data_IF_981220553793
#
_entry.id   IF_981220553793
#
_cell.length_a   1.000
_cell.length_b   1.000
_cell.length_c   1.000
_cell.angle_alpha   90.00
_cell.angle_beta   90.00
_cell.angle_gamma   90.00
#
_symmetry.space_group_name_H-M   'P 1'
#
loop_
_entity.id
_entity.type
_entity.pdbx_description
1 polymer ?
#
# COMPACT_ATOMS: atom_id res chain seq x y z
N UNK A 1 10.56 -7.13 52.99
CA UNK A 1 9.52 -6.24 51.86
C UNK A 1 9.86 -5.17 52.41
N UNK A 2 11.22 -3.93 52.08
CA UNK A 2 10.93 -2.74 52.50
C UNK A 2 9.78 -1.95 51.58
N UNK A 3 9.28 -1.41 52.13
CA UNK A 3 8.39 -0.06 51.82
C UNK A 3 8.93 0.76 51.00
N UNK A 4 8.71 1.03 50.13
CA UNK A 4 9.99 2.32 49.36
C UNK A 4 8.74 3.19 49.84
N UNK A 5 9.08 4.23 50.51
CA UNK A 5 8.26 5.36 50.43
C UNK A 5 7.92 6.31 48.84
N UNK A 6 6.66 6.39 48.57
CA UNK A 6 6.35 6.94 46.99
C UNK A 6 6.96 8.29 47.37
N UNK A 7 7.57 9.00 47.21
CA UNK A 7 8.24 10.48 47.04
C UNK A 7 7.82 10.53 45.67
N UNK A 8 7.19 11.74 45.41
CA UNK A 8 6.29 12.31 44.71
C UNK A 8 7.30 13.68 44.40
N UNK A 9 6.90 13.87 42.92
CA UNK A 9 7.51 14.89 42.27
C UNK A 9 6.80 15.82 41.04
N UNK A 10 6.57 16.83 41.40
CA UNK A 10 5.76 17.54 40.59
C UNK A 10 6.12 18.15 39.23
N UNK A 11 5.57 18.07 38.33
CA UNK A 11 6.20 18.50 37.08
C UNK A 11 6.35 20.03 36.65
N UNK A 12 7.12 20.51 36.49
CA UNK A 12 7.45 22.39 36.28
C UNK A 12 6.27 22.94 35.16
N UNK A 13 6.00 21.81 33.86
CA UNK A 13 5.53 22.05 32.83
C UNK A 13 4.04 22.28 33.34
N UNK A 14 3.37 21.30 33.43
CA UNK A 14 2.36 21.14 33.66
C UNK A 14 1.53 21.15 35.17
N UNK A 15 2.50 21.26 36.26
CA UNK A 15 1.71 21.10 37.05
C UNK A 15 1.26 19.54 38.38
N UNK A 16 0.82 18.67 36.95
CA UNK A 16 0.67 17.00 37.25
C UNK A 16 1.64 15.99 38.11
N UNK A 17 1.54 15.57 39.56
CA UNK A 17 2.26 15.18 40.31
C UNK A 17 2.77 13.92 39.53
N UNK A 18 3.78 12.93 39.97
CA UNK A 18 3.89 12.38 39.03
C UNK A 18 5.26 11.73 40.43
N UNK A 19 5.38 9.90 40.10
CA UNK A 19 6.21 9.32 41.15
C UNK A 19 8.16 9.71 40.99
N UNK A 20 8.70 9.78 41.98
CA UNK A 20 10.13 10.38 41.72
C UNK A 20 11.03 9.55 41.26
N UNK A 21 10.68 8.21 40.75
CA UNK A 21 10.91 7.21 39.71
C UNK A 21 10.82 7.49 38.67
N UNK A 22 9.59 8.19 37.99
CA UNK A 22 9.54 8.64 36.48
C UNK A 22 10.17 9.42 36.40
N UNK A 23 11.32 9.04 35.26
CA UNK A 23 12.23 10.22 33.96
C UNK A 23 11.31 11.44 33.20
N UNK A 24 10.22 11.12 32.81
CA UNK A 24 9.42 12.12 31.93
C UNK A 24 8.01 12.03 32.75
N UNK A 25 6.93 13.00 32.93
CA UNK A 25 6.14 12.89 33.08
C UNK A 25 4.94 12.36 32.25
N UNK A 26 3.94 11.92 33.04
CA UNK A 26 3.28 10.36 32.35
C UNK A 26 2.28 11.64 31.45
N UNK A 27 1.73 13.03 31.98
CA UNK A 27 0.77 13.58 31.59
C UNK A 27 1.25 14.94 30.10
N UNK A 28 2.13 15.37 30.18
CA UNK A 28 3.01 16.14 29.80
C UNK A 28 4.15 15.54 28.72
N UNK A 29 4.87 14.42 29.21
CA UNK A 29 5.76 14.13 28.55
C UNK A 29 7.58 14.81 28.74
N UNK A 30 7.76 15.83 29.71
CA UNK A 30 8.33 16.55 29.97
C UNK A 30 9.30 15.98 30.75
N UNK A 31 10.67 15.98 30.69
CA UNK A 31 11.56 15.27 31.82
C UNK A 31 11.50 16.17 33.36
N UNK A 32 11.33 15.10 34.08
CA UNK A 32 11.32 15.16 35.13
C UNK A 32 12.53 15.53 36.61
N UNK A 33 13.47 14.44 35.33
CA UNK A 33 14.97 14.10 36.29
C UNK A 33 15.91 15.22 35.94
N UNK A 34 16.96 16.14 36.77
CA UNK A 34 17.88 16.75 36.24
C UNK A 34 18.94 15.60 35.68
N UNK A 35 19.38 14.65 35.92
CA UNK A 35 20.31 13.66 35.33
C UNK A 35 20.69 13.49 34.15
N UNK A 36 18.49 13.46 33.52
CA UNK A 36 18.22 12.91 32.06
C UNK A 36 18.58 14.04 31.35
N UNK A 37 18.12 15.18 32.08
CA UNK A 37 18.71 17.01 31.82
C UNK A 37 19.72 16.97 31.80
N UNK A 38 20.59 17.03 32.24
CA UNK A 38 21.97 16.91 32.02
C UNK A 38 22.85 15.64 31.14
N UNK A 39 22.47 14.59 31.14
CA UNK A 39 22.93 13.84 29.80
C UNK A 39 23.10 13.96 28.75
N UNK A 40 20.94 14.53 28.42
CA UNK A 40 20.98 15.09 27.13
C UNK A 40 22.01 16.55 26.91
N UNK A 41 22.00 17.27 27.59
CA UNK A 41 22.92 18.67 27.52
C UNK A 41 24.70 17.58 27.22
N UNK A 42 25.05 16.61 27.97
CA UNK A 42 26.31 16.37 27.54
C UNK A 42 26.28 15.69 26.82
N UNK A 43 25.29 15.07 25.75
CA UNK A 43 25.48 14.32 24.57
C UNK A 43 25.39 15.50 23.70
N UNK A 44 25.32 16.93 23.89
CA UNK A 44 25.29 17.75 22.65
C UNK A 44 24.34 18.13 21.72
N UNK A 45 22.76 18.06 22.21
CA UNK A 45 22.11 17.84 21.18
C UNK A 45 21.58 19.39 21.14
N UNK A 46 22.31 20.33 20.54
CA UNK A 46 21.92 21.36 20.05
C UNK A 46 20.57 21.45 19.52
N UNK A 47 19.91 22.44 20.70
CA UNK A 47 18.47 23.07 20.61
C UNK A 47 18.26 23.81 19.12
N UNK A 48 17.90 22.74 18.19
CA UNK A 48 17.36 23.80 17.29
C UNK A 48 16.05 24.60 16.90
N UNK A 49 16.16 26.07 16.82
CA UNK A 49 14.89 26.68 16.52
C UNK A 49 14.43 26.23 15.27
N UNK A 50 12.90 26.11 15.28
CA UNK A 50 11.91 25.99 14.05
C UNK A 50 12.40 26.97 13.19
N UNK A 51 12.40 27.42 11.83
CA UNK A 51 12.34 28.50 11.08
C UNK A 51 10.55 29.09 10.71
N UNK A 52 9.98 27.79 10.87
CA UNK A 52 8.37 28.48 10.61
C UNK A 52 7.72 28.66 11.78
N UNK A 53 8.15 28.46 13.42
CA UNK A 53 7.33 28.58 14.58
C UNK A 53 7.72 29.27 15.33
N UNK A 54 8.91 29.16 15.49
CA UNK A 54 10.42 30.17 16.28
C UNK A 54 10.63 29.18 17.75
N UNK A 55 9.68 27.84 17.52
CA UNK A 55 9.62 27.15 18.82
C UNK A 55 10.84 26.00 18.87
N UNK A 56 12.00 25.89 20.05
CA UNK A 56 12.75 24.83 19.75
C UNK A 56 12.43 23.57 19.69
N UNK A 57 12.51 22.54 18.81
CA UNK A 57 12.79 21.11 18.53
C UNK A 57 13.71 20.56 19.26
N UNK A 58 13.56 19.29 20.10
CA UNK A 58 15.08 18.20 20.04
C UNK A 58 15.07 16.99 20.07
N UNK A 59 13.85 16.77 19.11
CA UNK A 59 13.25 14.73 18.87
C UNK A 59 13.46 14.65 17.47
N UNK A 60 13.23 15.61 16.62
CA UNK A 60 13.35 15.33 15.54
C UNK A 60 14.08 16.22 13.84
N UNK A 61 14.97 15.50 13.33
CA UNK A 61 15.82 16.07 12.58
C UNK A 61 15.17 16.37 11.17
N UNK A 62 13.95 15.96 10.91
CA UNK A 62 13.12 16.41 9.52
C UNK A 62 11.86 17.31 9.62
N UNK A 63 11.26 17.17 10.72
CA UNK A 63 9.74 17.71 10.78
C UNK A 63 9.86 18.60 12.11
N UNK A 64 9.57 19.71 12.38
CA UNK A 64 9.14 20.20 13.79
C UNK A 64 8.55 19.56 14.16
N UNK A 65 8.27 18.82 15.59
CA UNK A 65 7.06 18.19 16.56
C UNK A 65 5.90 19.29 16.81
N UNK A 66 6.03 20.74 16.66
CA UNK A 66 5.40 21.48 16.77
C UNK A 66 4.68 21.67 15.93
N UNK A 67 5.13 22.27 14.57
CA UNK A 67 4.09 22.55 13.61
C UNK A 67 4.17 21.43 12.24
N UNK A 68 4.81 20.60 12.59
CA UNK A 68 4.98 19.99 11.32
C UNK A 68 5.86 20.24 9.82
N UNK A 69 6.21 21.65 10.11
CA UNK A 69 7.02 22.19 9.17
C UNK A 69 8.64 21.76 8.83
N UNK A 70 8.78 21.17 7.65
CA UNK A 70 10.63 20.84 7.03
C UNK A 70 11.04 21.51 7.49
N UNK A 71 12.31 20.81 9.06
CA UNK A 71 13.22 21.98 9.31
C UNK A 71 14.85 21.51 8.58
N UNK A 72 15.34 21.81 7.63
CA UNK A 72 16.44 21.58 6.59
C UNK A 72 17.75 21.61 7.61
N UNK A 73 17.90 20.05 7.92
CA UNK A 73 19.28 20.29 8.32
C UNK A 73 20.02 18.89 7.76
N UNK A 74 19.33 18.55 6.65
CA UNK A 74 19.82 17.64 5.67
C UNK A 74 20.50 18.74 4.68
N UNK A 75 21.59 18.64 5.67
CA UNK A 75 23.27 18.85 4.57
C UNK A 75 23.26 16.92 4.03
N UNK A 76 22.96 16.81 3.11
CA UNK A 76 23.11 15.63 2.20
C UNK A 76 24.86 15.65 2.23
N UNK A 77 25.25 14.79 3.13
CA UNK A 77 26.27 14.48 3.21
C UNK A 77 26.64 13.16 2.08
N UNK A 78 26.71 13.50 0.71
CA UNK A 78 26.90 12.99 -0.33
C UNK A 78 27.65 11.89 -0.13
N UNK A 79 26.81 10.70 0.12
CA UNK A 79 26.52 9.66 0.15
C UNK A 79 28.16 8.95 -0.57
N UNK A 80 29.26 8.29 0.12
CA UNK A 80 30.55 8.00 -0.45
C UNK A 80 30.22 6.48 -1.54
N UNK A 81 30.21 6.38 -2.58
CA UNK A 81 29.98 5.48 -3.16
C UNK A 81 30.59 3.72 -2.29
N UNK A 82 32.17 4.36 -1.46
CA UNK A 82 32.51 3.68 -1.27
C UNK A 82 32.13 2.76 0.29
N UNK A 83 31.18 3.90 0.79
CA UNK A 83 30.30 3.57 2.42
C UNK A 83 29.17 2.71 1.84
N UNK A 84 28.76 3.11 0.97
CA UNK A 84 27.16 2.22 0.14
C UNK A 84 28.13 0.31 -0.20
N UNK A 85 29.16 0.55 -0.51
CA UNK A 85 29.81 -0.75 -1.29
C UNK A 85 30.22 -1.48 0.10
N UNK A 86 30.84 -0.90 1.19
CA UNK A 86 31.19 -1.71 2.59
C UNK A 86 29.54 -2.29 2.93
N UNK A 87 28.94 -1.49 3.32
CA UNK A 87 27.51 -1.93 3.74
C UNK A 87 26.64 -3.10 3.30
N UNK A 88 26.92 -2.80 1.74
CA UNK A 88 26.26 -3.81 1.03
C UNK A 88 27.20 -5.17 0.77
N UNK A 89 28.29 -5.15 1.38
CA UNK A 89 29.36 -6.33 0.80
C UNK A 89 29.04 -7.10 2.87
N UNK A 90 28.92 -5.98 3.98
CA UNK A 90 28.60 -6.32 5.10
C UNK A 90 27.12 -7.09 5.11
N UNK A 91 26.33 -6.68 4.49
CA UNK A 91 24.47 -7.07 5.09
C UNK A 91 24.41 -8.49 4.18
N UNK A 92 26.05 -9.08 2.75
CA UNK A 92 25.63 -10.15 2.00
C UNK A 92 26.73 -10.92 3.04
N UNK A 93 27.96 -9.99 4.08
CA UNK A 93 28.09 -11.23 4.70
C UNK A 93 27.79 -11.59 5.99
N UNK A 94 26.89 -11.78 6.46
CA UNK A 94 25.88 -11.85 7.85
C UNK A 94 25.10 -12.85 7.30
N UNK A 95 25.72 -13.87 6.95
CA UNK A 95 25.04 -15.37 7.02
C UNK A 95 24.14 -15.32 8.15
N UNK A 96 22.49 -15.31 7.96
CA UNK A 96 22.13 -15.97 8.87
C UNK A 96 22.26 -17.43 9.31
N UNK A 97 22.03 -17.61 11.00
CA UNK A 97 22.13 -18.71 11.25
C UNK A 97 21.32 -19.84 10.82
N UNK A 98 22.09 -20.83 9.61
CA UNK A 98 21.32 -21.91 9.23
C UNK A 98 21.05 -23.55 9.95
N UNK A 99 19.34 -23.11 10.78
CA UNK A 99 19.06 -24.09 10.95
C UNK A 99 17.72 -25.06 9.89
N UNK A 100 18.97 -26.11 9.74
CA UNK A 100 18.60 -27.05 8.92
C UNK A 100 17.66 -27.49 7.25
N UNK A 101 18.63 -27.67 6.68
CA UNK A 101 18.68 -28.64 5.90
C UNK A 101 17.32 -28.80 5.02
N UNK A 102 16.98 -28.34 3.65
CA UNK A 102 17.19 -28.90 2.55
C UNK A 102 18.12 -28.88 1.70
N UNK A 103 18.56 -30.04 0.90
CA UNK A 103 19.32 -29.45 -0.15
C UNK A 103 18.48 -28.75 -1.64
N UNK A 104 19.75 -28.04 -2.62
CA UNK A 104 18.95 -27.51 -3.28
C UNK A 104 19.59 -28.26 -4.40
N UNK A 105 18.89 -29.34 -4.90
CA UNK A 105 18.85 -29.86 -6.53
C UNK A 105 18.64 -28.76 -7.36
N UNK A 106 19.57 -28.63 -8.39
CA UNK A 106 19.16 -27.87 -9.33
C UNK A 106 17.77 -28.15 -9.94
N UNK A 107 17.08 -26.76 -10.06
CA UNK A 107 15.97 -26.81 -10.71
C UNK A 107 15.96 -26.73 -12.42
N UNK A 108 15.73 -28.16 -12.55
CA UNK A 108 15.35 -28.45 -14.31
C UNK A 108 14.40 -28.06 -14.69
N UNK A 109 14.33 -27.10 -15.63
CA UNK A 109 13.26 -26.03 -16.23
C UNK A 109 12.53 -27.30 -16.93
N UNK A 110 11.84 -27.86 -16.94
CA UNK A 110 11.22 -29.00 -17.86
C UNK A 110 9.61 -28.37 -17.98
N UNK A 111 9.04 -28.01 -19.09
CA UNK A 111 7.68 -27.68 -19.69
C UNK A 111 6.78 -28.48 -18.77
N UNK A 112 5.57 -28.39 -18.87
CA UNK A 112 4.16 -29.86 -18.07
C UNK A 112 4.35 -30.89 -19.46
N UNK A 113 5.21 -31.61 -18.90
CA UNK A 113 4.03 -33.05 -19.52
C UNK A 113 3.12 -33.63 -19.76
N UNK A 114 2.71 -33.35 -20.88
CA UNK A 114 0.89 -33.87 -20.81
C UNK A 114 0.87 -35.55 -20.06
N UNK A 115 -0.02 -35.68 -18.84
CA UNK A 115 -0.85 -36.52 -18.23
C UNK A 115 -1.42 -37.47 -19.44
N UNK A 116 -1.07 -38.11 -20.31
CA UNK A 116 -1.81 -38.80 -20.74
C UNK A 116 -2.83 -39.92 -20.02
N UNK A 117 -4.36 -39.56 -19.54
CA UNK A 117 -5.13 -40.33 -19.11
C UNK A 117 -5.11 -41.56 -20.28
N UNK A 118 -4.76 -42.48 -19.65
CA UNK A 118 -5.26 -43.64 -20.76
C UNK A 118 -7.22 -44.15 -20.38
N UNK A 119 -7.39 -43.73 -21.91
CA UNK A 119 -9.27 -43.75 -21.96
C UNK A 119 -8.87 -45.38 -22.27
N UNK A 120 -10.12 -46.55 -21.51
CA UNK A 120 -10.53 -48.01 -21.96
C UNK A 120 -10.97 -47.61 -23.02
N UNK A 121 -10.68 -48.40 -24.23
CA UNK A 121 -11.26 -49.20 -25.85
C UNK A 121 -12.32 -49.26 -25.19
N UNK A 122 -13.49 -48.54 -25.75
CA UNK A 122 -14.58 -49.18 -26.63
C UNK A 122 -14.72 -49.66 -27.88
N UNK A 123 -15.55 -50.68 -27.96
CA UNK A 123 -15.42 -51.30 -29.45
C UNK A 123 -15.77 -50.64 -30.35
N UNK A 124 -15.18 -50.40 -31.69
CA UNK A 124 -16.10 -50.09 -32.68
C UNK A 124 -17.48 -50.59 -33.42
N UNK A 125 -17.78 -49.86 -33.22
CA UNK A 125 -19.43 -49.62 -34.22
C UNK A 125 -19.27 -48.91 -34.94
N UNK A 126 -19.23 -49.29 -36.76
CA UNK A 126 -19.28 -48.03 -37.32
C UNK A 126 -21.08 -47.45 -37.84
N UNK A 127 -20.92 -46.38 -37.97
CA UNK A 127 -22.27 -46.01 -38.41
C UNK A 127 -21.72 -44.65 -39.06
N UNK A 128 -22.55 -44.44 -39.77
CA UNK A 128 -22.54 -43.78 -40.97
C UNK A 128 -22.15 -41.92 -40.38
N UNK A 129 -20.99 -41.20 -40.84
CA UNK A 129 -21.06 -39.83 -40.64
C UNK A 129 -21.61 -39.25 -41.34
N UNK A 130 -22.15 -37.84 -41.05
CA UNK A 130 -22.20 -36.60 -41.60
C UNK A 130 -20.81 -36.57 -42.10
N UNK A 131 -20.41 -35.39 -43.10
CA UNK A 131 -19.62 -34.41 -43.48
C UNK A 131 -18.78 -33.83 -42.50
N UNK A 132 -17.68 -33.58 -41.81
CA UNK A 132 -17.17 -32.78 -40.65
C UNK A 132 -16.90 -31.03 -41.72
N UNK A 133 -16.87 -31.04 -42.90
CA UNK A 133 -16.69 -30.15 -43.91
C UNK A 133 -17.79 -29.70 -43.60
N UNK A 134 -19.15 -29.69 -43.28
CA UNK A 134 -20.42 -28.93 -43.12
C UNK A 134 -20.47 -28.26 -41.82
N UNK A 135 -19.58 -28.40 -40.47
CA UNK A 135 -19.96 -28.14 -39.44
C UNK A 135 -18.86 -26.65 -39.66
N UNK A 136 -17.78 -27.02 -40.05
CA UNK A 136 -16.34 -26.12 -40.26
C UNK A 136 -17.08 -25.17 -41.22
N UNK A 137 -17.67 -25.51 -42.45
CA UNK A 137 -18.37 -24.48 -43.33
C UNK A 137 -19.09 -23.42 -42.68
N UNK A 138 -20.27 -23.94 -42.07
CA UNK A 138 -21.62 -23.56 -40.87
C UNK A 138 -20.54 -22.84 -40.04
N UNK A 139 -19.88 -23.36 -39.32
CA UNK A 139 -19.01 -22.24 -38.09
C UNK A 139 -18.61 -21.17 -38.56
N UNK A 140 -17.71 -21.45 -40.20
CA UNK A 140 -17.34 -19.98 -40.66
C UNK A 140 -17.88 -19.39 -41.21
N UNK A 141 -19.12 -19.73 -42.26
CA UNK A 141 -20.30 -18.86 -42.53
C UNK A 141 -21.48 -18.05 -41.11
N UNK A 142 -21.03 -18.66 -40.28
CA UNK A 142 -22.29 -18.11 -39.19
C UNK A 142 -21.12 -17.22 -38.52
N UNK A 143 -19.78 -17.40 -38.37
CA UNK A 143 -18.98 -16.53 -37.22
C UNK A 143 -18.48 -15.38 -38.31
N UNK A 144 -18.30 -15.70 -39.67
CA UNK A 144 -18.43 -13.63 -40.73
C UNK A 144 -19.48 -13.45 -40.61
N UNK A 145 -20.76 -14.13 -40.62
CA UNK A 145 -22.07 -13.66 -40.72
C UNK A 145 -22.60 -12.71 -39.69
N UNK A 146 -22.38 -13.35 -38.38
CA UNK A 146 -22.87 -12.80 -37.69
C UNK A 146 -22.49 -11.37 -36.75
N UNK A 147 -21.03 -11.06 -37.37
CA UNK A 147 -21.07 -8.83 -36.77
C UNK A 147 -21.67 -8.51 -38.37
N UNK A 148 -21.97 -9.23 -39.48
CA UNK A 148 -23.21 -8.31 -40.04
C UNK A 148 -24.40 -8.37 -39.58
N UNK A 149 -25.26 -9.07 -38.99
CA UNK A 149 -26.29 -9.26 -38.50
C UNK A 149 -26.67 -8.58 -37.36
N UNK A 150 -25.45 -8.76 -36.31
CA UNK A 150 -25.80 -8.24 -35.13
C UNK A 150 -24.96 -6.66 -34.79
N UNK A 151 -24.06 -6.08 -36.01
CA UNK A 151 -23.82 -4.54 -35.84
C UNK A 151 -22.47 -4.61 -35.20
N UNK A 152 -21.68 -4.09 -35.64
CA UNK A 152 -20.23 -4.29 -34.87
C UNK A 152 -20.37 -3.44 -33.27
N UNK A 153 -21.38 -2.61 -33.09
CA UNK A 153 -21.45 -2.04 -32.03
C UNK A 153 -21.91 -3.04 -30.92
N UNK A 154 -23.03 -4.25 -30.85
CA UNK A 154 -23.33 -5.13 -30.34
C UNK A 154 -22.15 -6.17 -30.25
N UNK A 155 -21.14 -6.49 -30.69
CA UNK A 155 -20.37 -7.31 -30.54
C UNK A 155 -18.97 -6.63 -29.70
N UNK A 156 -18.80 -5.09 -30.13
CA UNK A 156 -18.08 -4.10 -29.04
C UNK A 156 -18.49 -4.49 -27.88
N UNK A 157 -19.48 -4.04 -27.80
CA UNK A 157 -20.38 -4.24 -25.89
C UNK A 157 -20.42 -5.19 -25.46
N UNK A 158 -20.79 -6.62 -26.14
CA UNK A 158 -20.12 -7.65 -25.55
C UNK A 158 -18.67 -8.12 -24.77
N UNK A 159 -17.86 -7.19 -26.00
CA UNK A 159 -16.20 -7.32 -25.54
C UNK A 159 -16.22 -6.55 -24.90
N UNK A 160 -16.24 -5.26 -24.63
CA UNK A 160 -16.20 -4.41 -22.97
C UNK A 160 -16.77 -5.02 -22.05
N UNK A 161 -18.10 -5.64 -21.75
CA UNK A 161 -18.89 -6.70 -20.83
C UNK A 161 -17.69 -7.58 -20.45
N UNK A 162 -17.07 -8.00 -20.80
CA UNK A 162 -16.45 -9.06 -21.02
C UNK A 162 -14.82 -8.98 -19.83
N UNK A 163 -14.25 -7.89 -20.14
CA UNK A 163 -13.00 -6.94 -19.74
C UNK A 163 -13.75 -6.18 -18.48
N UNK A 164 -14.55 -6.04 -17.95
CA UNK A 164 -14.97 -5.41 -16.62
C UNK A 164 -15.03 -6.79 -15.29
N UNK A 165 -14.15 -6.62 -14.53
CA UNK A 165 -14.50 -8.11 -13.60
C UNK A 165 -16.05 -7.95 -13.07
N UNK A 166 -16.16 -9.00 -12.59
CA UNK A 166 -17.90 -9.20 -11.85
C UNK A 166 -17.71 -8.41 -10.66
N UNK A 167 -16.33 -8.72 -9.89
CA UNK A 167 -16.19 -8.37 -8.74
C UNK A 167 -14.94 -7.76 -8.13
N UNK A 168 -14.86 -6.79 -7.43
CA UNK A 168 -13.97 -6.03 -6.96
C UNK A 168 -14.10 -4.53 -6.32
N UNK A 169 -13.23 -3.75 -6.67
CA UNK A 169 -13.36 -2.10 -6.42
C UNK A 169 -12.71 -1.08 -7.52
N UNK A 170 -13.80 -0.48 -7.82
CA UNK A 170 -13.31 0.72 -8.61
C UNK A 170 -13.31 1.97 -8.44
N UNK A 171 -12.59 2.96 -8.18
CA UNK A 171 -12.24 4.00 -7.30
C UNK A 171 -11.42 5.26 -8.75
N UNK A 172 -12.58 6.03 -8.91
CA UNK A 172 -12.01 7.42 -9.72
C UNK A 172 -12.25 8.55 -9.05
N UNK A 173 -10.82 9.17 -9.42
CA UNK A 173 -10.31 10.13 -8.54
C UNK A 173 -10.26 12.04 -9.65
N UNK A 174 -10.62 12.42 -9.57
CA UNK A 174 -9.73 13.78 -10.37
C UNK A 174 -8.12 13.75 -10.30
N UNK A 175 -7.68 13.01 -9.53
CA UNK A 175 -5.78 13.57 -9.68
C UNK A 175 -5.66 11.97 -10.52
N UNK A 176 -4.81 12.52 -11.96
CA UNK A 176 -4.16 11.42 -12.32
C UNK A 176 -2.92 10.89 -11.32
N UNK A 177 -2.28 9.39 -11.47
CA UNK A 177 -1.58 8.95 -10.05
C UNK A 177 -0.93 9.21 -8.62
N UNK A 178 -2.83 9.46 -8.60
CA UNK A 178 -3.03 9.81 -6.94
C UNK A 178 -2.36 7.72 -6.47
N UNK A 179 -1.99 7.86 -5.23
CA UNK A 179 -1.89 6.90 -4.48
C UNK A 179 -2.83 6.66 -3.59
N UNK A 180 -3.17 5.10 -4.03
CA UNK A 180 -4.19 4.59 -2.95
C UNK A 180 -3.48 3.46 -1.90
N UNK A 181 -3.97 3.39 -1.25
CA UNK A 181 -3.86 2.60 -0.40
C UNK A 181 -5.24 1.93 0.51
N UNK A 182 -5.64 0.38 0.44
CA UNK A 182 -6.81 0.19 1.42
C UNK A 182 -6.43 -0.75 2.21
N UNK A 183 -6.95 -0.25 3.45
CA UNK A 183 -6.53 -0.99 4.62
C UNK A 183 -7.49 -1.64 5.22
N UNK A 184 -7.71 -2.76 5.52
CA UNK A 184 -9.03 -3.67 6.17
C UNK A 184 -8.87 -2.98 7.71
N UNK A 185 -10.18 -2.86 8.10
CA UNK A 185 -10.34 -2.87 9.63
C UNK A 185 -9.75 -2.84 11.02
N UNK A 186 -8.96 -4.19 10.37
CA UNK A 186 -8.63 -4.81 11.67
C UNK A 186 -6.87 -4.51 11.14
N UNK A 187 -6.67 -3.89 10.13
CA UNK A 187 -5.32 -3.29 9.87
C UNK A 187 -3.94 -4.83 9.37
N UNK A 188 -5.16 -5.63 8.98
CA UNK A 188 -4.00 -6.82 8.83
C UNK A 188 -3.70 -7.10 7.02
N UNK A 189 -4.77 -6.94 6.53
CA UNK A 189 -4.91 -6.47 5.05
C UNK A 189 -4.42 -5.17 4.72
N UNK A 190 -3.41 -5.33 3.92
CA UNK A 190 -3.08 -3.71 2.53
C UNK A 190 -3.27 -4.23 1.13
N UNK A 191 -3.59 -3.32 0.38
CA UNK A 191 -4.11 -3.41 -0.82
C UNK A 191 -3.49 -1.57 -1.36
N UNK A 192 -2.39 -1.43 -2.11
CA UNK A 192 -1.42 -0.32 -2.34
C UNK A 192 -1.10 -0.47 -3.93
N UNK A 193 -1.71 0.92 -4.27
CA UNK A 193 -1.32 0.95 -5.85
C UNK A 193 -1.35 2.51 -6.04
N UNK A 194 -1.74 2.69 -7.24
CA UNK A 194 -1.86 4.25 -7.75
C UNK A 194 -3.15 3.96 -8.87
N UNK A 195 -3.71 5.34 -8.89
CA UNK A 195 -4.57 5.38 -9.82
C UNK A 195 -3.64 5.29 -11.04
N UNK A 196 -4.44 5.36 -11.96
CA UNK A 196 -3.90 5.62 -13.75
C UNK A 196 -3.39 7.13 -14.04
N UNK A 197 -3.45 7.57 -15.07
CA UNK A 197 -3.28 8.91 -15.77
C UNK A 197 -4.78 9.34 -16.23
N UNK A 198 -5.51 8.85 -16.07
CA UNK A 198 -7.14 9.09 -15.84
C UNK A 198 -7.86 9.43 -14.98
N UNK A 199 -7.16 8.36 -13.87
CA UNK A 199 -7.67 9.12 -12.27
C UNK A 199 -8.42 7.57 -11.83
N UNK A 200 -8.02 6.42 -12.60
CA UNK A 200 -8.46 5.12 -12.63
C UNK A 200 -7.61 4.00 -12.06
N UNK A 201 -8.43 4.00 -10.49
CA UNK A 201 -8.16 2.60 -9.76
C UNK A 201 -8.68 1.39 -10.19
N UNK A 202 -8.35 -0.09 -9.80
CA UNK A 202 -8.91 -1.20 -9.59
C UNK A 202 -8.54 -2.01 -8.98
N UNK A 203 -9.17 -3.16 -8.33
CA UNK A 203 -8.90 -4.31 -7.39
C UNK A 203 -9.54 -5.20 -6.81
N UNK A 204 -9.38 -6.70 -7.84
CA UNK A 204 -10.25 -7.50 -7.74
C UNK A 204 -9.92 -8.33 -6.26
N UNK A 205 -8.83 -8.49 -5.73
CA UNK A 205 -8.27 -9.33 -4.65
C UNK A 205 -8.54 -8.76 -3.65
N UNK A 206 -10.13 -8.73 -3.11
CA UNK A 206 -10.81 -7.78 -1.72
C UNK A 206 -12.20 -8.50 -1.23
N UNK A 207 -11.38 -9.52 -0.04
CA UNK A 207 -12.16 -10.72 0.62
C UNK A 207 -13.02 -9.94 1.52
N UNK A 208 -12.60 -8.72 1.84
CA UNK A 208 -13.22 -8.08 3.65
C UNK A 208 -14.71 -7.19 2.80
N UNK A 209 -15.51 -7.25 3.77
CA UNK A 209 -16.42 -6.16 3.97
C UNK A 209 -16.46 -4.60 3.82
N UNK A 210 -15.55 -4.77 4.51
CA UNK A 210 -15.45 -3.07 4.50
C UNK A 210 -13.39 -2.61 5.07
N UNK A 211 -13.15 -1.77 3.94
CA UNK A 211 -12.30 -1.22 4.04
C UNK A 211 -11.90 0.22 4.54
N UNK A 212 -10.89 1.07 4.74
CA UNK A 212 -10.48 2.24 4.74
C UNK A 212 -9.39 2.55 3.52
N UNK A 213 -10.06 2.89 2.79
CA UNK A 213 -9.44 3.91 1.66
C UNK A 213 -8.49 5.27 1.98
N UNK A 214 -7.25 5.28 1.62
CA UNK A 214 -6.22 6.41 1.59
C UNK A 214 -6.13 6.63 0.34
N UNK A 215 -6.81 8.46 -0.13
CA UNK A 215 -6.25 8.33 -1.58
C UNK A 215 -5.28 10.21 -0.99
N UNK A 216 -3.77 9.72 -1.85
CA UNK A 216 -3.33 10.72 -1.50
C UNK A 216 -2.39 11.25 -3.17
N UNK A 217 -2.45 12.60 -3.30
CA UNK A 217 -1.42 13.04 -4.23
C UNK A 217 -1.36 13.92 -4.18
N UNK A 218 0.41 14.29 -5.13
CA UNK A 218 0.90 15.59 -4.78
C UNK A 218 0.54 16.60 -4.62
N UNK A 219 0.95 17.86 -3.60
CA UNK A 219 0.22 19.11 -3.21
C UNK A 219 -1.18 18.83 -3.38
N UNK A 220 -2.03 17.47 -2.43
CA UNK A 220 -2.96 17.43 -1.93
C UNK A 220 -2.80 16.80 -0.48
N UNK A 221 -4.09 17.30 -0.14
CA UNK A 221 -4.59 16.74 1.48
C UNK A 221 -4.95 15.61 0.95
N UNK A 222 -4.65 14.22 2.02
CA UNK A 222 -4.26 13.29 2.06
C UNK A 222 -6.35 12.58 2.27
N UNK A 223 -7.17 12.33 1.32
CA UNK A 223 -8.35 11.93 1.95
C UNK A 223 -8.59 10.27 2.61
N UNK A 224 -8.89 10.14 3.23
CA UNK A 224 -9.51 8.84 4.50
C UNK A 224 -10.87 8.72 4.44
N UNK A 225 -11.44 7.86 3.62
CA UNK A 225 -12.60 7.03 3.69
C UNK A 225 -13.31 5.78 4.27
N UNK A 226 -13.74 5.39 4.92
CA UNK A 226 -14.27 4.17 5.33
C UNK A 226 -15.14 3.74 3.68
N UNK A 227 -15.14 2.34 3.51
CA UNK A 227 -16.07 2.53 2.26
C UNK A 227 -16.83 0.59 2.72
N UNK A 228 -17.96 0.31 2.77
CA UNK A 228 -18.57 -0.87 2.63
C UNK A 228 -18.68 -1.89 1.90
N UNK A 229 -18.50 -2.61 1.54
CA UNK A 229 -18.08 -3.55 0.13
C UNK A 229 -19.51 -4.62 0.16
N UNK A 230 -20.30 -4.38 -0.94
CA UNK A 230 -20.87 -5.11 -1.26
C UNK A 230 -20.60 -6.88 -2.39
N UNK A 231 -20.29 -7.48 -1.42
CA UNK A 231 -20.58 -8.97 -1.58
C UNK A 231 -20.87 -9.17 -3.06
N UNK A 232 -19.95 -10.26 -3.60
CA UNK A 232 -19.72 -10.59 -4.92
C UNK A 232 -20.81 -9.50 -6.34
N UNK A 233 -19.91 -8.53 -5.95
CA UNK A 233 -20.50 -7.76 -6.91
C UNK A 233 -19.19 -6.21 -7.04
N UNK A 234 -19.22 -5.81 -8.43
CA UNK A 234 -18.71 -4.57 -8.48
C UNK A 234 -18.97 -3.33 -7.65
N UNK A 235 -18.08 -2.91 -6.56
CA UNK A 235 -18.27 -1.83 -6.22
C UNK A 235 -17.29 -0.50 -6.88
N UNK A 236 -18.12 0.49 -7.19
CA UNK A 236 -17.62 1.39 -7.91
C UNK A 236 -17.84 2.97 -7.22
N UNK A 237 -16.71 3.36 -6.80
CA UNK A 237 -16.57 4.63 -6.59
C UNK A 237 -16.19 5.77 -6.97
N UNK A 238 -16.73 7.05 -6.95
CA UNK A 238 -16.38 7.85 -7.85
C UNK A 238 -17.21 8.53 -9.58
N UNK A 239 -17.62 7.23 -9.49
CA UNK A 239 -18.12 7.05 -10.73
C UNK A 239 -18.98 8.51 -11.84
N UNK A 240 -19.88 8.89 -10.91
CA UNK A 240 -20.78 9.89 -11.66
C UNK A 240 -19.72 11.51 -11.17
N UNK A 241 -18.87 11.30 -10.22
CA UNK A 241 -18.34 12.37 -9.48
C UNK A 241 -17.16 12.15 -9.12
N UNK A 242 -16.03 12.07 -9.92
CA UNK A 242 -14.79 11.60 -9.38
C UNK A 242 -14.30 11.98 -8.40
N UNK A 243 -13.94 11.43 -7.14
CA UNK A 243 -13.60 11.69 -5.81
C UNK A 243 -12.27 12.98 -5.71
N UNK A 244 -13.00 14.10 -5.29
CA UNK A 244 -11.56 15.44 -5.28
C UNK A 244 -10.98 15.11 -3.92
N UNK A 245 -9.61 15.44 -4.56
CA UNK A 245 -8.92 15.75 -3.75
C UNK A 245 -8.04 17.02 -2.91
N UNK A 246 -8.29 16.88 -1.56
CA UNK A 246 -8.62 19.18 -1.49
C UNK A 246 -7.52 19.36 -1.77
N UNK A 247 -6.85 20.59 -2.27
CA UNK A 247 -5.64 21.21 -2.20
C UNK A 247 -5.31 21.55 -0.66
N UNK A 248 -3.78 21.29 -0.73
CA UNK A 248 -3.04 22.07 0.52
C UNK A 248 -2.96 23.44 0.40
N UNK A 249 -3.28 24.56 1.11
CA UNK A 249 -3.19 26.16 1.04
C UNK A 249 -1.84 26.32 1.16
N UNK A 250 -1.83 27.08 -0.19
CA UNK A 250 -0.66 27.70 -0.78
C UNK A 250 -0.13 27.22 -1.39
N UNK A 251 -0.52 26.31 -2.36
CA UNK A 251 0.20 25.63 -3.53
C UNK A 251 -0.74 25.93 -4.59
N UNK A 252 -0.55 26.74 -5.66
CA UNK A 252 -1.37 27.36 -7.23
C UNK A 252 -1.64 26.10 -7.35
N UNK A 253 -2.76 25.73 -7.73
CA UNK A 253 -3.24 24.66 -8.47
C UNK A 253 -3.60 24.54 -10.01
N UNK A 254 -2.36 23.73 -10.64
CA UNK A 254 -2.25 23.28 -11.48
C UNK A 254 -3.02 22.83 -12.07
N UNK A 255 -3.54 23.28 -13.38
CA UNK A 255 -4.62 23.05 -14.32
C UNK A 255 -3.56 21.52 -14.74
#
# INVERSE_FOLDING_TARGET
MQAGAATSVDCKSCGAVNSSDMSFCAQCGKVLSSSVEALRQARGVKKRSCNSCGRSDELNNRYCVFCGSEIEIFQTRKTSAEALAKFNDDLNSLSAPSSSSSQSSPINISSPRQSQVALPALPVQAKATPRPDLFIILGLVSGLAMPFLLGSTLLSHVYLASQIPSQGLLVFSDKPNAGVLLESLDRKEYVAGQTSNRGVFYSTNLSLPAYRLRLSAPGCRTLLQKIEMAKDRLNCLGLDKPISLPLLPGIPGGK
#
